data_IF_354972619863
#
_entry.id   IF_354972619863
#
_cell.length_a   1.000
_cell.length_b   1.000
_cell.length_c   1.000
_cell.angle_alpha   90.00
_cell.angle_beta   90.00
_cell.angle_gamma   90.00
#
_symmetry.space_group_name_H-M   'P 1'
#
loop_
_entity.id
_entity.type
_entity.pdbx_description
1 polymer ?
#
# COMPACT_ATOMS: atom_id res chain seq x y z
N UNK A 1 -21.85 -3.44 -4.12
CA UNK A 1 -21.33 -3.26 -4.73
C UNK A 1 -20.16 -2.18 -4.66
N UNK A 2 -18.74 -2.63 -4.13
CA UNK A 2 -17.72 -1.75 -4.55
C UNK A 2 -17.22 -1.86 -6.03
N UNK A 3 -17.36 -0.52 -6.48
CA UNK A 3 -16.96 0.09 -8.09
C UNK A 3 -15.97 -0.29 -8.28
N UNK A 4 -15.19 -1.18 -7.91
CA UNK A 4 -13.80 -1.16 -8.36
C UNK A 4 -13.07 -2.83 -8.06
N UNK A 5 -14.22 -3.77 -7.48
CA UNK A 5 -14.39 -5.34 -7.19
C UNK A 5 -14.01 -6.17 -8.57
N UNK A 6 -13.65 -7.34 -8.87
CA UNK A 6 -14.09 -7.92 -9.99
C UNK A 6 -15.10 -9.24 -9.32
N UNK A 7 -15.23 -9.46 -8.36
CA UNK A 7 -15.82 -10.19 -7.80
C UNK A 7 -17.07 -10.04 -6.58
N UNK A 8 -18.39 -10.85 -6.63
CA UNK A 8 -18.55 -10.71 -5.54
C UNK A 8 -19.50 -12.20 -5.15
N UNK A 9 -19.38 -12.14 -3.69
CA UNK A 9 -19.25 -11.76 -2.52
C UNK A 9 -17.96 -11.38 -2.04
N UNK A 10 -17.32 -10.44 -1.65
CA UNK A 10 -16.06 -9.80 -1.34
C UNK A 10 -16.08 -9.73 0.50
N UNK A 11 -15.02 -9.76 0.75
CA UNK A 11 -14.65 -9.25 2.30
C UNK A 11 -12.97 -8.71 2.20
N UNK A 12 -12.67 -8.18 3.15
CA UNK A 12 -11.68 -8.19 3.09
C UNK A 12 -10.80 -9.17 4.60
N UNK A 13 -9.56 -9.34 4.58
CA UNK A 13 -8.62 -9.98 5.45
C UNK A 13 -7.33 -9.29 5.74
N UNK A 14 -6.87 -9.68 6.82
CA UNK A 14 -5.30 -9.10 7.41
C UNK A 14 -4.76 -10.43 8.00
N UNK A 15 -3.48 -10.65 7.63
CA UNK A 15 -2.49 -11.47 7.15
C UNK A 15 -1.10 -11.51 8.87
N UNK A 16 -1.28 -9.84 8.44
CA UNK A 16 0.15 -9.21 9.55
C UNK A 16 -0.71 -7.82 10.32
N UNK A 17 0.34 -7.59 11.23
CA UNK A 17 -0.26 -6.49 11.67
C UNK A 17 0.96 -5.81 11.77
N UNK A 18 1.70 -4.88 12.07
CA UNK A 18 2.59 -3.29 12.30
C UNK A 18 3.47 -3.21 10.83
N UNK A 19 4.06 -2.58 10.95
CA UNK A 19 5.43 -1.96 9.55
C UNK A 19 6.78 -2.42 9.98
N UNK A 20 7.69 -2.90 9.29
CA UNK A 20 8.71 -2.67 10.05
C UNK A 20 9.70 -0.61 9.12
N UNK A 21 8.88 0.07 8.86
CA UNK A 21 9.39 1.19 8.45
C UNK A 21 9.00 2.32 9.08
N UNK A 22 9.54 3.44 9.34
CA UNK A 22 9.48 4.49 10.20
C UNK A 22 9.31 6.15 9.00
N UNK A 23 8.49 5.62 8.17
CA UNK A 23 7.66 6.72 7.26
C UNK A 23 7.07 8.16 8.49
N UNK A 24 7.69 8.93 8.38
CA UNK A 24 7.01 10.16 9.11
C UNK A 24 6.15 10.62 8.88
N UNK A 25 5.25 10.21 8.25
CA UNK A 25 3.68 10.73 8.46
C UNK A 25 2.86 9.66 8.84
N UNK A 26 3.44 8.37 8.65
CA UNK A 26 2.84 7.21 9.22
C UNK A 26 1.94 6.86 10.26
N UNK A 27 1.14 6.35 11.02
CA UNK A 27 0.31 6.20 12.76
C UNK A 27 0.41 5.07 13.10
N UNK A 28 1.19 3.82 12.22
CA UNK A 28 1.57 2.68 12.79
C UNK A 28 2.47 2.75 13.60
N UNK A 29 3.21 3.67 13.77
CA UNK A 29 4.26 3.36 14.85
C UNK A 29 3.33 3.94 16.70
N UNK A 30 2.14 5.19 16.50
CA UNK A 30 1.06 5.02 17.48
C UNK A 30 0.01 4.29 18.00
N UNK A 31 -0.33 3.31 16.71
CA UNK A 31 -1.21 1.86 16.51
C UNK A 31 -0.93 1.28 17.13
N UNK A 32 0.12 0.50 17.04
CA UNK A 32 0.61 -0.62 17.75
C UNK A 32 1.74 -0.94 18.28
N UNK A 33 1.90 0.67 19.38
CA UNK A 33 2.95 0.73 20.66
C UNK A 33 4.28 0.23 20.43
N UNK A 34 4.55 -0.38 19.00
CA UNK A 34 5.81 -0.68 19.03
C UNK A 34 6.06 -1.24 17.36
N UNK A 35 7.09 -0.89 16.41
CA UNK A 35 6.67 -1.35 15.36
C UNK A 35 7.56 -2.80 14.89
N UNK A 36 6.47 -3.67 15.62
CA UNK A 36 7.18 -5.19 16.01
C UNK A 36 5.73 -5.73 14.49
N UNK A 37 6.40 -5.74 13.48
CA UNK A 37 5.97 -6.85 12.63
C UNK A 37 5.58 -8.14 12.61
N UNK A 38 4.08 -8.42 13.27
CA UNK A 38 3.93 -9.72 13.51
C UNK A 38 2.98 -10.66 12.10
N UNK A 39 3.48 -12.04 11.60
CA UNK A 39 2.50 -12.47 10.55
C UNK A 39 2.00 -13.23 10.87
N UNK A 40 0.83 -13.84 9.99
CA UNK A 40 0.33 -15.28 10.31
C UNK A 40 1.01 -16.17 9.77
N UNK A 41 1.03 -17.49 9.45
CA UNK A 41 1.70 -18.45 8.97
C UNK A 41 0.79 -18.81 7.47
N UNK A 42 1.24 -18.77 6.34
CA UNK A 42 0.77 -19.12 4.97
C UNK A 42 -0.32 -20.24 5.52
N UNK A 43 0.05 -21.37 5.80
CA UNK A 43 -1.07 -22.42 5.79
C UNK A 43 -2.41 -21.44 6.84
N UNK A 44 -2.31 -20.56 7.77
CA UNK A 44 -3.25 -20.30 8.48
C UNK A 44 -3.95 -19.24 8.22
N UNK A 45 -3.40 -18.35 6.89
CA UNK A 45 -3.75 -17.59 5.94
C UNK A 45 -4.87 -18.30 5.15
N UNK A 46 -4.41 -19.06 4.35
CA UNK A 46 -5.29 -19.73 3.29
C UNK A 46 -6.28 -20.75 4.08
N UNK A 47 -5.83 -21.32 5.15
CA UNK A 47 -7.13 -21.75 5.73
C UNK A 47 -8.32 -20.90 5.73
N UNK A 48 -8.24 -19.76 5.92
CA UNK A 48 -9.19 -18.75 5.94
C UNK A 48 -9.71 -18.53 4.93
N UNK A 49 -8.99 -18.25 3.71
CA UNK A 49 -9.36 -18.01 2.74
C UNK A 49 -10.34 -19.04 2.18
N UNK A 50 -9.41 -20.17 2.07
CA UNK A 50 -10.45 -21.34 1.83
C UNK A 50 -12.00 -21.59 2.74
N UNK A 51 -11.45 -21.60 3.69
CA UNK A 51 -13.17 -21.79 4.58
C UNK A 51 -14.19 -20.60 4.35
N UNK A 52 -13.70 -18.70 3.89
CA UNK A 52 -14.47 -17.90 3.96
C UNK A 52 -15.15 -18.27 2.08
N UNK A 53 -14.42 -19.16 0.92
CA UNK A 53 -14.41 -19.35 0.34
C UNK A 53 -15.75 -20.62 0.14
N UNK A 54 -15.33 -21.43 0.80
CA UNK A 54 -16.50 -22.92 0.94
C UNK A 54 -17.69 -22.30 1.39
N UNK A 55 -17.63 -21.89 2.72
CA UNK A 55 -18.40 -21.83 3.48
C UNK A 55 -19.58 -20.13 3.08
N UNK A 56 -19.12 -19.42 3.16
CA UNK A 56 -19.55 -18.04 2.85
C UNK A 56 -19.93 -17.86 1.57
N UNK A 57 -19.50 -18.49 0.16
CA UNK A 57 -18.89 -18.56 -1.12
C UNK A 57 -18.16 -17.11 -1.28
N UNK A 58 -17.61 -16.58 -0.49
CA UNK A 58 -16.98 -15.26 -0.56
C UNK A 58 -15.59 -15.28 -1.91
N UNK A 59 -15.63 -14.79 -2.99
CA UNK A 59 -15.08 -15.16 -4.55
C UNK A 59 -13.74 -13.77 -4.15
N UNK A 60 -13.69 -12.76 -3.81
CA UNK A 60 -13.13 -11.58 -3.56
C UNK A 60 -12.68 -11.12 -2.16
N UNK A 61 -11.32 -11.22 -2.29
CA UNK A 61 -10.59 -10.49 -1.02
C UNK A 61 -9.70 -9.20 -0.85
N UNK A 62 -9.71 -8.21 0.18
CA UNK A 62 -9.28 -7.29 -0.01
C UNK A 62 -7.68 -7.06 1.05
N UNK A 63 -6.77 -7.51 0.73
CA UNK A 63 -5.78 -7.75 1.59
C UNK A 63 -5.09 -6.73 2.53
N UNK A 64 -5.79 -6.50 3.72
CA UNK A 64 -5.46 -5.06 4.36
C UNK A 64 -4.28 -4.61 5.30
N UNK A 65 -3.38 -5.58 5.20
CA UNK A 65 -1.96 -5.17 6.15
C UNK A 65 -2.05 -4.00 5.96
N UNK A 66 -0.83 -3.54 6.60
CA UNK A 66 -0.28 -2.16 7.07
C UNK A 66 0.38 -2.09 6.52
N UNK A 67 1.68 -3.42 5.90
CA UNK A 67 2.83 -3.32 4.96
C UNK A 67 2.84 -5.18 4.18
N UNK A 68 1.77 -5.48 3.65
CA UNK A 68 1.97 -5.86 2.51
C UNK A 68 3.44 -6.68 2.16
N UNK A 69 3.56 -7.55 1.72
CA UNK A 69 4.75 -8.09 1.09
C UNK A 69 6.14 -7.90 1.73
N UNK A 70 6.13 -7.50 2.77
CA UNK A 70 7.52 -7.21 4.16
C UNK A 70 8.61 -8.39 4.00
N UNK A 71 7.86 -9.76 4.26
CA UNK A 71 8.28 -10.63 3.21
C UNK A 71 7.96 -11.28 2.13
N UNK A 72 8.84 -11.44 1.38
CA UNK A 72 8.55 -12.13 0.14
C UNK A 72 9.00 -13.92 0.08
N UNK A 73 9.49 -14.38 0.69
CA UNK A 73 9.02 -15.71 1.42
C UNK A 73 8.11 -15.82 1.31
N UNK A 74 7.57 -15.46 2.38
CA UNK A 74 6.04 -15.81 3.08
C UNK A 74 5.08 -15.48 1.77
N UNK A 75 5.16 -14.09 1.48
CA UNK A 75 4.21 -13.78 -0.13
C UNK A 75 4.56 -14.85 -0.99
N UNK A 76 5.30 -15.47 -1.33
CA UNK A 76 5.38 -16.82 -2.34
C UNK A 76 4.84 -17.67 -1.71
N UNK A 77 4.96 -18.46 -0.63
CA UNK A 77 4.50 -19.40 0.28
C UNK A 77 3.12 -19.04 0.41
N UNK A 78 2.38 -17.98 0.69
CA UNK A 78 0.74 -17.72 0.72
C UNK A 78 0.42 -18.09 -1.32
N UNK A 79 1.13 -17.64 -1.84
CA UNK A 79 0.32 -17.66 -2.87
C UNK A 79 0.84 -19.25 -3.70
N UNK A 80 1.46 -20.09 -3.07
CA UNK A 80 1.85 -21.24 -3.25
C UNK A 80 0.83 -22.34 -3.23
N UNK A 81 0.50 -21.53 -1.81
CA UNK A 81 -0.55 -22.49 -1.11
C UNK A 81 -2.17 -22.46 -1.71
N UNK A 82 -2.03 -20.91 -2.47
CA UNK A 82 -3.35 -20.64 -2.68
C UNK A 82 -3.44 -21.84 -4.55
N UNK A 83 -2.76 -21.52 -4.54
CA UNK A 83 -2.17 -22.38 -5.90
C UNK A 83 -2.70 -23.90 -5.98
N UNK A 84 -1.65 -24.18 -5.34
CA UNK A 84 -1.84 -26.00 -4.75
C UNK A 84 -3.16 -26.31 -3.81
N UNK A 85 -4.04 -25.71 -3.49
CA UNK A 85 -5.22 -25.87 -3.20
C UNK A 85 -6.40 -25.46 -4.38
N UNK A 86 -5.96 -24.98 -5.42
CA UNK A 86 -6.88 -24.47 -6.53
C UNK A 86 -7.55 -23.67 -6.29
N UNK A 87 -7.72 -22.60 -5.38
CA UNK A 87 -8.61 -21.64 -4.95
C UNK A 87 -8.73 -21.16 -6.27
N UNK A 88 -10.15 -20.85 -6.46
CA UNK A 88 -10.71 -19.87 -7.49
C UNK A 88 -11.20 -18.86 -6.83
N UNK A 89 -10.62 -17.59 -6.11
CA UNK A 89 -10.36 -16.27 -5.34
C UNK A 89 -9.68 -15.42 -6.36
N UNK A 90 -10.27 -14.28 -6.17
CA UNK A 90 -9.09 -13.20 -6.64
C UNK A 90 -8.76 -12.13 -5.69
N UNK A 91 -7.99 -11.41 -6.03
CA UNK A 91 -7.71 -10.70 -4.72
C UNK A 91 -6.87 -9.04 -5.12
N UNK A 92 -6.57 -8.69 -3.84
CA UNK A 92 -6.09 -7.21 -3.97
C UNK A 92 -5.04 -6.76 -2.79
N UNK A 93 -4.34 -5.51 -2.78
CA UNK A 93 -3.65 -4.83 -2.38
C UNK A 93 -4.06 -3.62 -1.97
N UNK A 94 -5.24 -3.02 -1.54
CA UNK A 94 -5.77 -1.84 -1.69
C UNK A 94 -5.22 -1.22 -0.43
N UNK A 95 -4.42 -1.69 0.81
CA UNK A 95 -3.50 -0.47 1.60
C UNK A 95 -2.11 -0.83 0.92
N UNK A 96 -2.00 -1.32 -0.41
CA UNK A 96 -0.57 -1.33 -0.67
C UNK A 96 0.23 -2.39 -0.29
N UNK A 97 1.27 -2.44 -1.37
CA UNK A 97 2.31 -3.46 -1.16
C UNK A 97 3.86 -3.23 -1.01
N UNK A 98 4.63 -3.75 0.15
CA UNK A 98 5.99 -3.10 0.20
C UNK A 98 6.72 -3.25 -1.11
N UNK A 99 6.57 -2.67 -2.34
CA UNK A 99 6.73 -2.76 -3.57
C UNK A 99 8.58 -3.06 -3.67
N UNK A 100 9.45 -2.35 -2.75
CA UNK A 100 10.86 -2.14 -2.72
C UNK A 100 11.32 -4.00 -2.40
N UNK A 101 10.69 -4.93 -2.14
CA UNK A 101 10.93 -6.22 -1.72
C UNK A 101 10.37 -7.23 -2.74
N UNK A 102 9.96 -6.75 -4.03
CA UNK A 102 9.66 -7.30 -5.29
C UNK A 102 10.42 -7.41 -6.12
N UNK A 103 10.17 -8.08 -6.87
CA UNK A 103 10.51 -8.64 -8.22
C UNK A 103 9.41 -9.29 -8.78
N UNK A 104 10.04 -9.60 -10.62
CA UNK A 104 8.69 -10.15 -11.45
C UNK A 104 8.54 -11.55 -11.26
N UNK A 105 9.31 -12.28 -11.08
CA UNK A 105 8.90 -13.77 -10.16
C UNK A 105 8.02 -13.58 -9.29
N UNK A 106 7.88 -12.54 -8.24
CA UNK A 106 6.82 -12.53 -7.29
C UNK A 106 5.48 -12.12 -7.76
N UNK A 107 5.34 -11.01 -8.74
CA UNK A 107 4.24 -10.52 -9.12
C UNK A 107 3.47 -11.41 -10.31
N UNK A 108 4.61 -12.40 -11.03
CA UNK A 108 4.45 -13.44 -11.58
C UNK A 108 3.54 -14.55 -10.58
N UNK A 109 4.06 -15.03 -9.83
CA UNK A 109 3.21 -15.99 -8.80
C UNK A 109 1.74 -15.21 -7.85
N UNK A 110 1.78 -13.69 -7.44
CA UNK A 110 0.56 -13.17 -7.02
C UNK A 110 -0.72 -13.31 -8.11
N UNK A 111 0.34 -13.35 -9.20
CA UNK A 111 -0.97 -13.04 -10.50
C UNK A 111 -1.80 -14.62 -10.90
N UNK A 112 -0.47 -15.40 -10.83
CA UNK A 112 -0.88 -16.79 -10.81
C UNK A 112 -1.74 -17.50 -9.62
N UNK A 113 -1.94 -16.57 -8.17
CA UNK A 113 -2.68 -17.07 -7.17
C UNK A 113 -3.88 -15.96 -6.81
N UNK A 114 -4.39 -15.52 -8.23
CA UNK A 114 -5.60 -14.62 -8.09
C UNK A 114 -5.43 -12.95 -8.04
N UNK A 115 -4.09 -12.99 -7.75
CA UNK A 115 -4.16 -11.39 -7.83
C UNK A 115 -4.45 -10.46 -9.49
N UNK A 116 -5.61 -9.73 -9.03
CA UNK A 116 -5.67 -9.03 -10.28
C UNK A 116 -5.37 -7.09 -10.07
N UNK A 117 -4.87 -6.65 -8.68
CA UNK A 117 -4.89 -5.71 -8.91
C UNK A 117 -4.47 -5.25 -7.56
N UNK A 118 -2.56 -4.11 -7.83
CA UNK A 118 -1.58 -4.11 -6.98
C UNK A 118 -1.78 -2.74 -6.47
N UNK A 119 -1.50 -2.18 -5.53
CA UNK A 119 -0.85 -0.03 -4.95
C UNK A 119 0.38 -0.63 -4.48
N UNK A 120 1.03 0.66 -5.08
CA UNK A 120 3.07 1.14 -4.72
C UNK A 120 2.46 2.25 -4.20
N UNK A 121 2.78 2.22 -2.83
CA UNK A 121 3.04 3.99 -2.21
C UNK A 121 4.13 4.51 -2.26
N UNK A 122 4.12 5.05 -3.70
CA UNK A 122 4.73 5.66 -4.50
C UNK A 122 6.05 6.89 -3.46
N UNK A 123 4.58 7.66 -2.55
CA UNK A 123 4.61 8.79 -2.02
C UNK A 123 4.78 9.92 -2.64
N UNK A 124 6.57 10.00 -3.52
CA UNK A 124 6.92 11.08 -4.02
C UNK A 124 8.00 10.87 -5.28
N UNK A 125 8.15 11.61 -6.52
CA UNK A 125 8.62 11.53 -7.48
C UNK A 125 10.22 12.20 -6.78
N UNK A 126 10.39 12.93 -5.99
CA UNK A 126 11.48 13.72 -5.66
C UNK A 126 12.05 12.54 -4.62
N UNK A 127 13.31 12.89 -5.32
CA UNK A 127 14.34 11.96 -4.29
C UNK A 127 14.78 12.67 -2.34
N UNK A 128 14.79 14.19 -2.60
CA UNK A 128 14.95 14.40 -1.09
C UNK A 128 13.86 14.70 -0.51
N UNK A 129 12.47 14.41 -0.68
CA UNK A 129 11.08 14.67 -0.44
C UNK A 129 11.08 13.15 0.08
N UNK A 130 11.38 12.03 -0.56
CA UNK A 130 11.69 10.23 -0.53
C UNK A 130 12.51 10.27 0.98
N UNK A 131 14.05 10.77 0.87
CA UNK A 131 14.48 11.16 2.16
C UNK A 131 13.92 11.01 3.29
N UNK A 132 12.87 11.88 2.80
CA UNK A 132 12.48 12.75 4.29
C UNK A 132 11.59 11.92 4.67
N UNK A 133 11.29 11.43 3.81
CA UNK A 133 9.62 10.82 3.98
C UNK A 133 10.09 9.07 4.79
N UNK A 134 11.50 8.88 4.71
CA UNK A 134 12.02 7.47 5.36
C UNK A 134 12.06 6.33 4.43
N UNK A 135 11.72 6.82 3.39
CA UNK A 135 11.66 5.59 1.99
C UNK A 135 12.09 5.97 0.69
N UNK A 136 13.46 6.04 0.72
CA UNK A 136 14.26 6.74 -0.30
C UNK A 136 15.05 5.36 -1.24
N UNK A 137 14.01 4.39 -1.70
CA UNK A 137 13.99 3.86 -2.94
C UNK A 137 13.70 4.33 -4.02
N UNK A 138 14.88 3.32 -5.04
CA UNK A 138 14.81 3.87 -6.55
C UNK A 138 13.86 3.86 -7.13
N UNK A 139 13.11 5.19 -7.45
CA UNK A 139 12.13 4.92 -8.87
C UNK A 139 12.22 4.13 -10.05
N UNK A 140 13.58 3.91 -10.56
CA UNK A 140 13.73 3.25 -11.93
C UNK A 140 13.26 1.62 -11.29
N UNK A 141 13.79 1.18 -10.05
CA UNK A 141 12.95 -0.35 -9.82
C UNK A 141 11.29 -0.27 -9.87
N UNK A 142 10.84 0.14 -9.46
CA UNK A 142 9.39 0.53 -8.78
C UNK A 142 8.78 0.98 -10.65
N UNK A 143 9.43 1.28 -11.25
CA UNK A 143 8.62 1.85 -12.83
C UNK A 143 9.29 0.42 -13.49
N UNK A 144 10.43 -0.23 -13.68
CA UNK A 144 10.58 -1.72 -13.83
C UNK A 144 9.15 -2.82 -13.15
N UNK A 145 8.82 -2.64 -12.06
CA UNK A 145 8.06 -3.69 -11.46
C UNK A 145 6.72 -3.05 -12.15
N UNK A 146 6.37 -1.83 -12.10
CA UNK A 146 5.12 -1.58 -12.97
C UNK A 146 5.26 -1.87 -14.64
N UNK A 147 5.97 -1.55 -15.21
CA UNK A 147 6.06 -2.42 -16.52
C UNK A 147 5.69 -3.51 -16.32
N UNK A 148 6.47 -4.67 -15.65
CA UNK A 148 6.22 -5.72 -15.48
C UNK A 148 4.83 -6.36 -15.33
N UNK A 149 4.44 -5.56 -14.26
CA UNK A 149 2.60 -5.62 -13.73
C UNK A 149 2.10 -5.36 -14.88
N UNK A 150 2.11 -4.40 -15.47
CA UNK A 150 1.56 -4.48 -16.86
C UNK A 150 1.37 -5.29 -17.70
N UNK A 151 3.02 -5.38 -17.99
CA UNK A 151 2.81 -6.84 -19.27
C UNK A 151 2.04 -8.24 -18.51
N UNK A 152 2.09 -8.61 -17.22
CA UNK A 152 1.32 -9.82 -17.24
C UNK A 152 -0.15 -9.39 -16.69
N UNK A 153 -0.60 -7.74 -16.84
CA UNK A 153 -2.23 -7.97 -17.04
C UNK A 153 -2.63 -7.70 -15.36
N UNK A 154 -1.71 -7.51 -14.53
CA UNK A 154 -1.75 -6.85 -13.35
C UNK A 154 -2.18 -5.35 -13.27
N UNK A 155 -3.61 -4.87 -12.98
CA UNK A 155 -3.66 -3.67 -12.46
C UNK A 155 -2.75 -2.78 -11.80
N UNK A 156 -2.46 -1.62 -11.80
CA UNK A 156 -1.35 -1.01 -11.21
C UNK A 156 -2.14 -0.05 -10.60
N UNK A 157 -2.21 0.37 -9.34
CA UNK A 157 -2.57 2.01 -8.71
C UNK A 157 -0.85 2.77 -8.03
N UNK A 158 -0.97 3.84 -8.30
CA UNK A 158 0.57 4.23 -7.70
C UNK A 158 -0.43 5.32 -6.40
N UNK A 159 0.13 5.67 -5.43
CA UNK A 159 -0.49 6.29 -4.46
C UNK A 159 0.66 7.59 -3.98
N UNK A 160 0.72 8.96 -4.15
CA UNK A 160 1.04 9.70 -3.94
C UNK A 160 0.34 10.55 -2.60
N UNK A 161 2.02 11.83 -2.19
CA UNK A 161 1.26 12.35 -1.12
C UNK A 161 2.09 13.73 -1.23
N UNK A 162 1.44 14.88 -1.54
CA UNK A 162 1.89 16.08 -1.56
C UNK A 162 1.69 17.07 -0.48
N UNK A 163 2.53 17.98 -0.10
CA UNK A 163 2.23 18.89 1.34
C UNK A 163 3.58 18.77 2.37
N UNK A 164 4.41 17.86 2.11
CA UNK A 164 5.37 17.87 3.03
C UNK A 164 6.38 19.26 2.97
N UNK A 165 6.53 19.31 4.51
CA UNK A 165 7.51 20.52 4.72
C UNK A 165 8.68 20.81 4.00
N UNK A 166 9.07 19.86 3.26
CA UNK A 166 10.47 19.78 2.55
C UNK A 166 9.72 20.12 0.95
N UNK A 167 9.05 19.96 0.87
CA UNK A 167 8.52 20.06 -0.42
C UNK A 167 8.61 21.52 -0.67
N UNK A 168 8.60 22.31 -2.32
CA UNK A 168 8.84 23.29 -2.85
C UNK A 168 7.96 22.94 -3.82
N UNK A 169 7.29 23.82 -4.89
CA UNK A 169 6.80 23.64 -6.35
C UNK A 169 7.44 22.65 -6.91
N UNK A 170 9.10 22.54 -7.45
CA UNK A 170 10.02 22.30 -8.26
C UNK A 170 9.52 20.48 -7.95
N UNK A 171 9.86 19.67 -6.65
CA UNK A 171 9.27 18.77 -5.99
C UNK A 171 8.44 18.13 -5.79
N UNK A 172 6.95 18.96 -6.04
CA UNK A 172 5.62 18.82 -6.22
C UNK A 172 5.93 18.29 -7.39
N UNK A 173 6.30 19.10 -9.05
CA UNK A 173 6.10 18.80 -10.02
C UNK A 173 6.79 17.64 -10.70
N UNK A 174 8.22 17.42 -9.79
CA UNK A 174 8.90 15.98 -10.01
C UNK A 174 7.53 14.51 -9.53
N UNK A 175 7.24 15.17 -8.99
CA UNK A 175 5.94 13.84 -8.28
C UNK A 175 4.93 13.95 -9.65
N UNK A 176 4.21 15.05 -10.10
CA UNK A 176 3.58 14.74 -10.49
C UNK A 176 4.01 14.50 -11.95
N UNK A 177 5.02 14.77 -12.18
CA UNK A 177 5.70 14.38 -13.96
C UNK A 177 5.92 12.81 -14.25
N UNK A 178 6.66 12.28 -12.69
CA UNK A 178 6.74 10.56 -12.33
C UNK A 178 5.50 10.15 -12.65
N UNK A 179 4.30 10.40 -11.94
CA UNK A 179 3.55 10.11 -11.66
C UNK A 179 2.51 9.49 -13.37
N UNK A 180 2.67 10.74 -14.29
CA UNK A 180 2.35 10.56 -15.34
C UNK A 180 3.29 9.78 -16.19
N UNK A 181 4.58 9.79 -15.91
CA UNK A 181 5.68 8.85 -16.31
C UNK A 181 5.80 7.38 -16.14
N UNK A 182 5.58 7.35 -15.17
CA UNK A 182 5.72 5.82 -14.37
C UNK A 182 4.97 4.19 -15.16
N UNK A 183 3.87 5.07 -15.92
CA UNK A 183 3.84 3.28 -16.29
C UNK A 183 2.26 3.06 -15.32
N UNK A 184 1.85 3.77 -14.68
CA UNK A 184 0.35 3.05 -13.62
C UNK A 184 -0.60 3.34 -14.43
N UNK A 185 -1.73 2.46 -14.31
CA UNK A 185 -2.92 2.71 -14.66
C UNK A 185 -4.13 3.49 -13.65
N UNK A 186 -3.20 3.68 -12.80
CA UNK A 186 -4.28 4.78 -12.19
C UNK A 186 -3.19 6.07 -10.73
N UNK A 187 -2.93 6.86 -10.92
CA UNK A 187 -2.12 7.93 -10.22
C UNK A 187 -3.42 8.32 -9.01
N UNK A 188 -2.99 7.93 -7.47
CA UNK A 188 -3.67 9.04 -6.68
C UNK A 188 -3.28 9.76 -5.94
N UNK A 189 -3.50 11.15 -5.83
CA UNK A 189 -2.85 11.83 -4.98
C UNK A 189 -3.91 12.55 -3.78
N UNK A 190 -2.99 12.30 -2.55
CA UNK A 190 -3.49 12.72 -1.37
C UNK A 190 -2.85 14.00 -0.69
N UNK A 191 -3.43 14.81 0.06
CA UNK A 191 -3.02 15.81 0.75
C UNK A 191 -2.18 15.34 1.64
N UNK A 192 -1.41 16.09 2.11
CA UNK A 192 -0.41 15.71 3.68
C UNK A 192 -1.26 15.49 4.88
N UNK A 193 -1.73 14.97 5.50
CA UNK A 193 -2.57 15.24 6.94
C UNK A 193 -1.72 14.74 7.87
N UNK A 194 -1.49 15.95 8.91
CA UNK A 194 -0.33 15.51 9.71
C UNK A 194 -0.90 14.74 10.72
N UNK A 195 -1.04 13.66 11.38
CA UNK A 195 -1.46 12.82 12.28
C UNK A 195 -1.02 13.02 13.71
N UNK A 196 -1.47 13.47 14.79
CA UNK A 196 -0.74 13.45 16.13
C UNK A 196 -0.06 12.29 16.53
N UNK A 197 1.07 12.53 16.56
CA UNK A 197 2.26 10.94 17.21
C UNK A 197 2.99 10.79 15.99
N UNK A 198 2.55 11.38 14.62
CA UNK A 198 3.78 10.99 13.83
C UNK A 198 4.78 12.17 13.93
N UNK A 199 5.92 11.79 13.28
CA UNK A 199 7.07 13.11 13.05
C UNK A 199 6.88 14.26 12.52
N UNK A 200 6.34 14.11 11.18
CA UNK A 200 5.72 15.04 10.69
C UNK A 200 4.96 16.14 11.41
N UNK A 201 3.83 15.45 12.33
CA UNK A 201 2.69 16.19 13.40
C UNK A 201 3.69 17.43 13.89
N UNK A 202 4.58 16.85 14.70
CA UNK A 202 5.73 17.77 15.35
C UNK A 202 6.20 18.50 14.69
N UNK A 203 6.84 18.36 13.50
CA UNK A 203 7.33 18.94 12.56
C UNK A 203 6.47 20.48 11.67
N UNK A 204 5.35 20.07 11.80
CA UNK A 204 4.35 21.16 11.53
C UNK A 204 3.71 21.70 13.11
N UNK A 205 4.14 21.69 13.20
CA UNK A 205 3.84 21.96 15.24
C UNK A 205 5.08 22.97 15.74
N UNK A 206 5.96 22.64 15.58
CA UNK A 206 7.35 23.10 15.06
C UNK A 206 7.34 24.55 14.47
N UNK A 207 7.03 24.63 13.09
CA UNK A 207 6.72 25.86 12.01
C UNK A 207 5.40 26.41 12.25
N UNK A 208 4.27 26.08 13.07
CA UNK A 208 3.48 27.12 13.23
C UNK A 208 2.38 26.44 12.38
N UNK A 209 2.55 25.45 11.58
CA UNK A 209 1.75 24.84 10.58
C UNK A 209 0.17 24.43 11.02
N UNK A 210 -0.04 24.29 12.22
CA UNK A 210 -1.06 23.63 12.65
C UNK A 210 -2.07 24.45 13.17
N UNK A 211 -3.55 24.69 12.48
CA UNK A 211 -4.72 25.39 12.43
C UNK A 211 -5.21 24.19 13.70
N UNK A 212 -5.61 24.20 15.14
CA UNK A 212 -6.31 23.18 15.75
C UNK A 212 -7.53 24.08 16.01
N UNK A 213 -7.91 25.37 15.42
CA UNK A 213 -9.45 25.63 15.36
C UNK A 213 -10.53 25.22 14.26
N UNK A 214 -9.69 24.97 13.48
CA UNK A 214 -9.75 24.17 11.85
C UNK A 214 -9.93 22.43 11.82
N UNK A 215 -8.79 22.16 12.65
CA UNK A 215 -8.60 20.50 12.47
C UNK A 215 -9.86 20.16 13.72
N UNK A 216 -10.17 21.01 14.15
CA UNK A 216 -11.63 19.88 15.27
C UNK A 216 -12.62 20.50 14.43
N UNK A 217 -13.00 21.41 13.69
CA UNK A 217 -14.46 21.44 12.58
C UNK A 217 -14.23 20.02 12.09
N UNK A 218 -15.15 19.28 12.36
CA UNK A 218 -15.71 17.96 11.07
C UNK A 218 -16.16 18.77 9.95
N UNK A 219 -16.45 20.06 10.09
CA UNK A 219 -16.67 20.25 8.13
C UNK A 219 -15.61 20.20 7.55
N UNK A 220 -14.19 20.49 8.47
CA UNK A 220 -13.25 20.72 7.29
C UNK A 220 -12.28 19.49 6.53
N UNK A 221 -12.96 18.52 7.27
CA UNK A 221 -12.70 16.85 6.57
C UNK A 221 -13.38 16.49 5.36
N UNK A 222 -14.35 17.83 4.91
CA UNK A 222 -15.41 17.48 3.62
C UNK A 222 -15.28 18.29 2.40
N UNK A 223 -13.96 19.28 2.88
CA UNK A 223 -13.52 20.46 1.26
C UNK A 223 -12.63 19.79 0.36
#
# INVERSE_FOLDING_TARGET
PTTFGMRAPATTFITSRGCPQSCVFCTIKTVWDDMNFRSRSPKNVVDELEHLNKEYGIEEFYWMDDAAGTSKKRLIEICDEIIERKLDIKWTTPNGIAHWYLDEKVLDKMKAAGCYRVTFGMESGNLETRKYIGKPFPLEQATKMLAHANKIGLWTICTFIIGFPVEDEESIMDTIDYACSCGTDMAVFYLLCPHPGTDVYQDFQKDGLLDFEHILDPASFNS
#
